data_IF_842588230589
#
_entry.id   IF_842588230589
#
_cell.length_a   1.000
_cell.length_b   1.000
_cell.length_c   1.000
_cell.angle_alpha   90.00
_cell.angle_beta   90.00
_cell.angle_gamma   90.00
#
_symmetry.space_group_name_H-M   'P 1'
#
loop_
_entity.id
_entity.type
_entity.pdbx_description
1 polymer ?
#
# COMPACT_ATOMS: atom_id res chain seq x y z
N UNK A 1 -14.33 21.70 41.00
CA UNK A 1 -14.21 20.72 39.97
C UNK A 1 -13.61 21.29 38.54
N UNK A 2 -12.54 21.12 38.43
CA UNK A 2 -12.03 21.78 36.92
C UNK A 2 -12.18 20.46 36.29
N UNK A 3 -13.21 20.55 35.31
CA UNK A 3 -13.40 20.04 34.11
C UNK A 3 -12.11 20.04 32.82
N UNK A 4 -11.23 19.07 33.08
CA UNK A 4 -10.49 19.05 32.39
C UNK A 4 -10.48 18.39 31.07
N UNK A 5 -10.65 19.43 29.73
CA UNK A 5 -10.66 18.46 28.62
C UNK A 5 -9.50 17.65 28.03
N UNK A 6 -10.26 16.36 27.93
CA UNK A 6 -9.13 15.98 27.47
C UNK A 6 -8.26 16.35 26.43
N UNK A 7 -7.29 16.51 26.16
CA UNK A 7 -6.39 16.54 25.18
C UNK A 7 -5.93 15.49 24.53
N UNK A 8 -6.10 15.28 22.72
CA UNK A 8 -5.59 14.76 22.20
C UNK A 8 -3.93 14.64 21.83
N UNK A 9 -3.23 15.27 22.85
CA UNK A 9 -1.64 15.69 22.33
C UNK A 9 -0.85 14.46 22.92
N UNK A 10 -0.06 14.14 22.12
CA UNK A 10 1.15 12.85 22.49
C UNK A 10 2.35 13.48 22.80
N UNK A 11 2.96 13.33 23.83
CA UNK A 11 4.28 13.98 24.31
C UNK A 11 4.76 12.81 23.80
N UNK A 12 6.12 13.57 23.09
CA UNK A 12 7.38 12.99 23.08
C UNK A 12 8.67 13.00 24.29
N UNK A 13 9.44 12.20 25.10
CA UNK A 13 10.02 12.69 26.04
C UNK A 13 11.47 13.07 24.76
N UNK A 14 11.57 14.12 24.89
CA UNK A 14 12.67 14.60 24.27
C UNK A 14 13.12 16.04 25.14
N UNK A 15 14.45 15.86 25.63
CA UNK A 15 15.02 17.10 26.59
C UNK A 15 15.26 18.28 25.53
N UNK A 16 15.11 18.92 24.75
CA UNK A 16 14.77 20.33 24.19
C UNK A 16 13.46 20.40 23.77
N UNK A 17 13.30 21.55 24.66
CA UNK A 17 11.43 22.29 24.50
C UNK A 17 11.12 22.05 22.62
N UNK A 18 10.36 21.56 22.15
CA UNK A 18 9.86 21.20 21.41
C UNK A 18 8.91 21.60 21.49
N UNK A 19 8.05 22.98 20.84
CA UNK A 19 6.33 23.36 20.50
C UNK A 19 5.93 21.77 20.07
N UNK A 20 5.41 21.11 20.42
CA UNK A 20 4.78 20.44 20.40
C UNK A 20 3.24 21.27 19.21
N UNK A 21 3.42 21.44 18.29
CA UNK A 21 1.72 21.62 17.29
C UNK A 21 1.06 20.38 16.98
N UNK A 22 0.12 20.47 17.54
CA UNK A 22 -1.34 19.42 17.85
C UNK A 22 -0.88 19.11 16.06
N UNK A 23 -0.93 17.76 16.10
CA UNK A 23 -0.99 17.35 14.68
C UNK A 23 -2.14 17.75 13.88
N UNK A 24 -2.85 18.38 13.20
CA UNK A 24 -4.08 18.19 12.94
C UNK A 24 -3.94 17.24 11.22
N UNK A 25 -5.02 16.98 10.91
CA UNK A 25 -5.12 16.59 9.65
C UNK A 25 -6.06 17.61 8.57
N UNK A 26 -5.50 17.82 7.79
CA UNK A 26 -5.73 18.25 6.78
C UNK A 26 -6.18 17.88 5.44
N UNK A 27 -7.25 18.55 4.68
CA UNK A 27 -7.73 17.90 3.52
C UNK A 27 -6.52 18.14 2.27
N UNK A 28 -6.33 16.75 1.45
CA UNK A 28 -4.69 17.23 0.28
C UNK A 28 -6.22 16.90 -0.83
N UNK A 29 -5.43 17.13 -1.84
CA UNK A 29 -5.99 16.61 -3.59
C UNK A 29 -6.51 15.59 -3.27
N UNK A 30 -7.57 15.39 -4.38
CA UNK A 30 -8.21 14.30 -4.41
C UNK A 30 -7.79 13.61 -5.70
N UNK A 31 -7.75 11.87 -5.21
CA UNK A 31 -7.77 11.06 -6.54
C UNK A 31 -8.30 11.78 -8.00
N UNK A 32 -8.04 11.51 -8.85
CA UNK A 32 -8.41 11.98 -10.22
C UNK A 32 -9.79 11.10 -10.17
N UNK A 33 -9.61 9.74 -10.54
CA UNK A 33 -10.22 8.70 -10.18
C UNK A 33 -10.66 8.11 -8.72
N UNK A 34 -11.69 8.28 -8.20
CA UNK A 34 -12.54 7.64 -6.80
C UNK A 34 -12.40 6.14 -7.32
N UNK A 35 -11.55 5.71 -6.00
CA UNK A 35 -11.33 4.05 -6.19
C UNK A 35 -11.32 3.46 -4.65
N UNK A 36 -11.79 2.49 -4.39
CA UNK A 36 -11.89 2.14 -2.91
C UNK A 36 -11.24 0.74 -3.31
N UNK A 37 -10.46 0.20 -1.81
CA UNK A 37 -9.83 -0.71 -1.82
C UNK A 37 -8.20 -0.64 -2.22
N UNK A 38 -7.81 0.01 -3.00
CA UNK A 38 -6.51 0.35 -4.00
C UNK A 38 -5.16 0.03 -3.19
N UNK A 39 -4.00 -0.14 -3.53
CA UNK A 39 -2.75 -0.09 -2.57
C UNK A 39 -2.03 1.38 -2.88
N UNK A 40 -1.19 1.56 -2.06
CA UNK A 40 -0.36 2.65 -1.76
C UNK A 40 1.19 2.47 -1.48
N UNK A 41 2.20 3.03 -2.02
CA UNK A 41 3.70 3.14 -1.06
C UNK A 41 3.81 4.96 -1.22
N UNK A 42 4.44 4.85 -0.88
CA UNK A 42 5.43 6.45 -0.68
C UNK A 42 5.54 6.98 0.43
N UNK A 43 5.18 8.42 0.84
CA UNK A 43 5.49 9.14 1.95
C UNK A 43 4.03 9.99 1.42
N UNK A 44 3.80 11.15 2.44
CA UNK A 44 2.74 12.30 2.59
C UNK A 44 3.04 13.11 1.00
N UNK A 45 3.74 13.37 1.14
CA UNK A 45 4.67 14.36 -0.13
C UNK A 45 4.63 13.59 -1.00
N UNK A 46 5.06 12.30 -1.11
CA UNK A 46 5.39 11.66 -3.00
C UNK A 46 4.53 10.11 -2.82
N UNK A 47 3.54 10.20 -3.03
CA UNK A 47 2.17 9.08 -2.38
C UNK A 47 2.38 8.16 -4.27
N UNK A 48 2.37 6.81 -4.07
CA UNK A 48 1.94 5.62 -5.48
C UNK A 48 0.51 5.67 -4.61
N UNK A 49 -0.44 5.97 -5.77
CA UNK A 49 -1.82 5.03 -5.80
C UNK A 49 -1.87 4.17 -6.78
N UNK A 50 -2.26 3.13 -6.48
CA UNK A 50 -2.58 2.21 -7.58
C UNK A 50 -3.79 1.01 -7.35
N UNK A 51 -4.48 0.34 -8.46
CA UNK A 51 -5.35 -0.68 -8.28
C UNK A 51 -7.02 -0.25 -7.84
N UNK A 52 -7.65 -0.74 -7.31
CA UNK A 52 -8.30 -0.69 -6.36
C UNK A 52 -9.49 -0.82 -6.99
N UNK A 53 -10.80 -0.73 -6.95
CA UNK A 53 -12.15 -0.69 -7.59
C UNK A 53 -12.88 0.41 -7.77
N UNK A 54 -13.54 1.02 -9.15
CA UNK A 54 -14.49 1.59 -9.45
C UNK A 54 -15.79 1.85 -9.27
N UNK A 55 -16.85 2.27 -8.84
CA UNK A 55 -18.21 2.50 -8.46
C UNK A 55 -19.34 3.02 -9.61
N UNK A 56 -19.82 2.90 -10.12
CA UNK A 56 -21.11 1.69 -9.72
C UNK A 56 -20.74 0.51 -10.93
N UNK A 57 -20.51 -0.48 -9.98
CA UNK A 57 -20.25 -2.16 -10.96
C UNK A 57 -19.12 -2.86 -10.27
N UNK A 58 -18.53 -2.28 -9.43
CA UNK A 58 -17.46 -2.96 -8.39
C UNK A 58 -16.26 -3.56 -9.84
N UNK A 59 -15.97 -2.92 -10.34
CA UNK A 59 -15.21 -3.03 -11.25
C UNK A 59 -13.45 -2.86 -11.05
N UNK A 60 -12.57 -3.67 -11.07
CA UNK A 60 -11.28 -3.95 -10.57
C UNK A 60 -10.37 -2.83 -11.40
N UNK A 61 -9.90 -2.02 -11.04
CA UNK A 61 -8.80 -1.40 -11.64
C UNK A 61 -7.65 -1.18 -11.93
N UNK A 62 -6.94 -0.72 -12.63
CA UNK A 62 -5.28 -1.09 -13.09
C UNK A 62 -5.04 0.26 -13.18
N UNK A 63 -5.50 0.97 -12.78
CA UNK A 63 -5.00 2.94 -12.49
C UNK A 63 -4.68 3.29 -11.88
N UNK A 64 -3.22 3.63 -11.96
CA UNK A 64 -2.03 4.55 -11.43
C UNK A 64 -2.06 5.93 -11.43
N UNK A 65 -1.95 6.68 -9.60
CA UNK A 65 -1.88 7.95 -10.35
C UNK A 65 -0.42 8.24 -8.91
N UNK A 66 0.39 9.45 -9.23
CA UNK A 66 1.05 10.07 -8.07
C UNK A 66 0.18 11.80 -7.77
N UNK A 67 1.34 11.36 -6.14
CA UNK A 67 0.91 12.55 -5.29
C UNK A 67 1.86 13.55 -5.06
N UNK A 68 1.86 14.44 -5.16
CA UNK A 68 3.37 15.35 -5.52
C UNK A 68 3.07 16.49 -3.73
N UNK A 69 2.51 16.25 -2.95
CA UNK A 69 2.20 16.83 -1.85
C UNK A 69 1.08 17.94 -2.20
N UNK A 70 0.39 18.13 -3.03
CA UNK A 70 -0.68 19.21 -3.09
C UNK A 70 -1.88 18.26 -4.24
N UNK A 71 -1.57 17.55 -5.26
CA UNK A 71 -2.49 17.01 -6.27
C UNK A 71 -2.15 15.90 -6.80
N UNK A 72 -2.89 15.08 -7.28
CA UNK A 72 -2.81 13.52 -8.11
C UNK A 72 -2.54 13.77 -9.55
N UNK A 73 -1.63 12.86 -10.21
CA UNK A 73 -1.35 12.84 -11.37
C UNK A 73 -1.75 11.02 -12.13
N UNK A 74 -2.04 11.50 -13.27
CA UNK A 74 -2.62 9.55 -13.97
C UNK A 74 -0.89 9.40 -14.33
N UNK A 75 -0.42 7.78 -14.01
CA UNK A 75 0.77 7.13 -14.38
C UNK A 75 0.46 6.35 -14.91
N UNK A 76 1.78 5.88 -16.19
CA UNK A 76 1.04 4.17 -16.68
C UNK A 76 0.50 3.46 -15.58
N UNK A 77 -0.69 2.41 -16.41
CA UNK A 77 -1.31 1.61 -15.61
C UNK A 77 -1.02 0.60 -14.90
N UNK A 78 -1.26 -0.22 -14.42
CA UNK A 78 -1.01 -1.75 -13.51
C UNK A 78 -0.89 -2.75 -15.18
N UNK A 79 -0.68 -3.65 -15.19
CA UNK A 79 -0.88 -4.44 -17.21
C UNK A 79 -1.80 -5.01 -16.38
N UNK A 80 -2.24 -5.50 -15.00
CA UNK A 80 -3.21 -6.66 -14.87
C UNK A 80 -4.25 -5.25 -13.59
N UNK A 81 -5.67 -5.16 -14.21
CA UNK A 81 -6.78 -4.72 -13.30
C UNK A 81 -6.91 -5.31 -11.72
N UNK A 82 -6.60 -4.66 -10.76
CA UNK A 82 -6.45 -5.51 -9.23
C UNK A 82 -6.99 -4.59 -8.38
N UNK A 83 -7.82 -5.14 -7.41
CA UNK A 83 -7.78 -4.23 -6.27
C UNK A 83 -8.05 -5.82 -4.89
N UNK A 84 -7.82 -5.13 -3.76
CA UNK A 84 -7.49 -5.71 -2.76
C UNK A 84 -6.03 -6.23 -2.62
N UNK A 85 -4.99 -5.98 -3.36
CA UNK A 85 -3.80 -6.11 -3.41
C UNK A 85 -3.07 -5.13 -2.56
N UNK A 86 -1.98 -5.69 -2.42
CA UNK A 86 -0.47 -4.73 -1.42
C UNK A 86 -0.03 -3.70 -2.40
N UNK A 87 0.60 -2.76 -1.23
CA UNK A 87 1.69 -2.30 -2.15
C UNK A 87 2.95 -1.73 -0.98
N UNK A 88 4.09 -1.72 -1.46
CA UNK A 88 5.63 -1.62 -1.08
C UNK A 88 5.89 -0.66 -1.92
N UNK A 89 7.50 -0.30 -0.91
CA UNK A 89 7.77 1.17 -1.70
C UNK A 89 8.23 2.46 -1.52
N UNK A 90 8.34 3.20 -2.73
CA UNK A 90 7.89 4.60 -3.20
C UNK A 90 7.39 5.30 -4.32
N UNK A 91 7.17 6.02 -4.31
CA UNK A 91 7.04 6.62 -5.18
C UNK A 91 7.13 6.27 -6.68
N UNK A 92 8.67 6.38 -6.79
CA UNK A 92 9.05 5.83 -8.26
C UNK A 92 9.42 4.82 -8.35
N UNK A 93 9.81 3.89 -6.92
CA UNK A 93 10.22 2.21 -7.24
C UNK A 93 9.29 2.02 -6.43
N UNK A 94 7.52 1.39 -6.71
CA UNK A 94 6.72 0.48 -5.83
C UNK A 94 6.63 -0.55 -6.58
N UNK A 95 6.05 -1.51 -5.43
CA UNK A 95 5.93 -2.89 -5.48
C UNK A 95 4.25 -3.22 -5.34
N UNK A 96 3.86 -3.75 -6.56
CA UNK A 96 2.28 -4.16 -6.28
C UNK A 96 2.17 -5.54 -6.35
N UNK A 97 1.43 -6.43 -4.69
CA UNK A 97 1.29 -7.71 -5.05
C UNK A 97 0.25 -8.43 -4.60
N UNK A 98 -0.25 -9.50 -5.20
CA UNK A 98 -1.61 -10.44 -4.58
C UNK A 98 -2.52 -9.52 -5.04
N UNK A 99 -4.28 -9.80 -4.49
CA UNK A 99 -5.25 -9.58 -4.78
C UNK A 99 -6.08 -10.61 -5.07
N UNK A 100 -7.57 -9.84 -5.68
CA UNK A 100 -9.30 -10.56 -5.50
C UNK A 100 -9.01 -11.40 -6.75
N UNK A 101 -9.29 -12.43 -6.55
CA UNK A 101 -9.43 -13.64 -7.25
C UNK A 101 -7.93 -14.53 -6.35
N UNK A 102 -7.55 -14.25 -5.95
CA UNK A 102 -6.51 -15.06 -5.02
C UNK A 102 -5.37 -14.77 -6.06
N UNK A 103 -4.91 -13.60 -6.07
CA UNK A 103 -3.41 -13.35 -6.60
C UNK A 103 -2.48 -13.73 -6.53
N UNK A 104 -1.46 -14.69 -7.35
CA UNK A 104 0.24 -14.22 -6.82
C UNK A 104 0.80 -13.20 -7.54
N UNK A 105 0.26 -12.51 -8.55
CA UNK A 105 1.17 -11.54 -9.42
C UNK A 105 1.60 -10.35 -8.58
N UNK A 106 3.18 -10.17 -8.84
CA UNK A 106 3.76 -9.17 -8.48
C UNK A 106 3.83 -8.23 -9.93
N UNK A 107 4.06 -6.67 -9.74
CA UNK A 107 4.29 -5.94 -10.29
C UNK A 107 4.96 -4.93 -9.97
N UNK A 108 6.26 -4.62 -10.72
CA UNK A 108 7.46 -3.49 -10.00
C UNK A 108 7.19 -1.85 -10.91
N UNK A 109 6.96 -0.68 -10.06
CA UNK A 109 7.12 0.37 -10.99
C UNK A 109 8.40 1.24 -10.64
N UNK A 110 8.55 1.61 -11.69
CA UNK A 110 9.99 2.38 -12.08
C UNK A 110 9.84 3.81 -11.68
N UNK A 111 8.85 4.31 -11.56
CA UNK A 111 8.84 5.93 -11.49
C UNK A 111 7.97 6.41 -12.50
N UNK A 112 7.57 5.44 -13.64
CA UNK A 112 7.20 5.63 -14.89
C UNK A 112 6.56 4.56 -15.49
N UNK A 113 6.75 3.23 -15.64
CA UNK A 113 5.97 2.39 -15.59
C UNK A 113 5.88 1.05 -14.70
N UNK A 114 4.68 -0.10 -15.38
CA UNK A 114 4.92 -1.23 -14.18
C UNK A 114 5.68 -2.58 -15.14
N UNK A 115 6.24 -3.33 -14.61
CA UNK A 115 7.08 -4.36 -14.92
C UNK A 115 6.48 -5.79 -13.97
N UNK A 116 5.81 -6.71 -15.02
CA UNK A 116 6.29 -7.93 -13.88
C UNK A 116 7.74 -8.50 -13.06
N UNK A 117 6.99 -8.74 -12.05
CA UNK A 117 7.99 -9.10 -11.50
C UNK A 117 7.52 -10.65 -10.90
N UNK A 118 8.76 -11.47 -9.97
CA UNK A 118 8.39 -12.52 -9.47
C UNK A 118 6.99 -13.05 -8.99
N UNK A 119 6.18 -14.24 -8.62
CA UNK A 119 4.81 -13.84 -8.23
C UNK A 119 5.13 -14.37 -6.91
N UNK A 120 4.57 -14.28 -5.92
CA UNK A 120 4.11 -15.01 -4.61
C UNK A 120 4.15 -16.59 -4.90
N UNK A 121 4.80 -16.88 -3.44
CA UNK A 121 4.87 -18.55 -3.64
C UNK A 121 3.54 -19.03 -3.18
N UNK A 122 2.53 -17.68 -2.67
CA UNK A 122 0.93 -18.23 -2.31
C UNK A 122 0.33 -17.39 -2.73
N UNK A 123 -0.66 -17.82 -3.57
CA UNK A 123 -1.43 -16.46 -4.48
C UNK A 123 -2.58 -16.18 -3.05
N UNK A 124 -2.70 -14.79 -3.10
CA UNK A 124 -3.62 -14.27 -1.74
C UNK A 124 -4.53 -12.99 -2.18
N UNK A 125 -5.19 -12.85 -0.93
CA UNK A 125 -6.07 -11.67 -1.43
C UNK A 125 -5.73 -10.66 -0.26
N UNK A 126 -5.92 -9.47 -0.81
CA UNK A 126 -5.73 -8.61 0.82
C UNK A 126 -4.69 -8.86 2.11
N UNK A 127 -3.50 -9.09 1.67
CA UNK A 127 -2.17 -9.23 1.93
C UNK A 127 -2.02 -8.06 2.82
N UNK A 128 -1.29 -8.26 3.90
CA UNK A 128 -0.23 -6.74 4.23
C UNK A 128 0.80 -6.40 3.24
N UNK A 129 1.17 -5.25 3.70
CA UNK A 129 2.95 -5.20 2.47
C UNK A 129 3.31 -4.26 3.08
N UNK A 130 4.70 -4.63 3.04
CA UNK A 130 5.81 -3.44 4.04
C UNK A 130 7.36 -3.63 3.21
N UNK A 131 7.86 -2.73 3.17
CA UNK A 131 9.52 -2.70 2.77
C UNK A 131 9.57 -1.78 1.82
N UNK A 132 10.48 -1.89 0.81
CA UNK A 132 11.14 -1.42 -0.45
C UNK A 132 10.49 -2.24 -1.73
N UNK A 133 10.64 -1.95 -2.83
CA UNK A 133 10.90 -2.82 -4.34
C UNK A 133 11.67 -3.88 -4.40
N UNK A 134 12.58 -3.60 -3.92
CA UNK A 134 13.83 -5.02 -3.46
C UNK A 134 13.98 -5.40 -2.28
N UNK A 135 13.22 -5.06 -1.61
CA UNK A 135 13.26 -5.95 0.17
C UNK A 135 11.69 -5.53 0.51
N UNK A 136 10.71 -6.25 -0.42
CA UNK A 136 9.50 -6.24 0.19
C UNK A 136 9.25 -7.34 1.11
N UNK A 137 8.27 -7.13 1.61
CA UNK A 137 7.29 -8.06 2.52
C UNK A 137 6.11 -8.29 2.51
N UNK A 138 5.28 -9.64 2.27
CA UNK A 138 4.04 -9.89 1.84
C UNK A 138 3.80 -10.79 3.44
N UNK A 139 2.30 -10.57 3.87
CA UNK A 139 2.11 -11.19 4.97
C UNK A 139 0.56 -11.48 4.84
N UNK A 140 0.27 -12.65 5.76
CA UNK A 140 -1.53 -12.87 5.78
C UNK A 140 -2.31 -12.66 4.68
N UNK A 141 -3.52 -12.43 4.92
CA UNK A 141 -4.41 -12.26 3.87
C UNK A 141 -5.14 -13.53 3.82
N UNK A 142 -6.08 -13.64 2.81
CA UNK A 142 -6.70 -14.37 2.45
C UNK A 142 -6.49 -15.49 1.77
N UNK A 143 -6.21 -16.94 1.60
CA UNK A 143 -6.07 -17.86 0.79
C UNK A 143 -7.12 -18.81 0.33
N UNK A 144 -7.41 -19.50 -1.32
CA UNK A 144 -8.70 -20.19 -1.08
C UNK A 144 -8.36 -21.64 -0.30
N UNK A 145 -7.46 -22.16 0.28
CA UNK A 145 -7.43 -22.99 1.35
C UNK A 145 -6.23 -22.88 2.18
N UNK A 146 -6.07 -22.95 3.74
CA UNK A 146 -7.31 -22.59 4.16
C UNK A 146 -7.70 -21.17 4.33
N UNK A 147 -8.77 -20.75 4.33
CA UNK A 147 -9.18 -19.32 4.18
C UNK A 147 -8.72 -17.97 4.71
N UNK A 148 -7.39 -18.20 5.52
CA UNK A 148 -6.52 -17.57 6.56
C UNK A 148 -5.55 -17.86 6.53
N UNK A 149 -3.97 -17.22 6.52
CA UNK A 149 -2.78 -17.53 6.90
C UNK A 149 -2.11 -16.36 7.48
N UNK A 150 -1.49 -17.02 8.24
CA UNK A 150 -0.01 -16.36 8.89
C UNK A 150 1.09 -15.82 8.07
N UNK A 151 1.34 -17.01 6.83
CA UNK A 151 2.66 -17.14 6.18
C UNK A 151 3.05 -15.45 5.99
N UNK A 152 4.00 -15.92 5.63
CA UNK A 152 5.18 -14.26 5.22
C UNK A 152 5.81 -14.42 4.55
N UNK A 153 6.12 -14.11 3.16
CA UNK A 153 7.05 -13.97 2.02
C UNK A 153 7.62 -12.68 2.20
N UNK A 154 9.23 -12.75 1.55
CA UNK A 154 9.91 -11.56 1.58
C UNK A 154 10.34 -11.53 0.02
N UNK A 155 10.64 -10.59 -0.78
CA UNK A 155 10.90 -10.07 -2.18
C UNK A 155 12.03 -9.60 -1.92
N UNK A 156 12.58 -9.52 -2.71
CA UNK A 156 14.44 -9.82 -3.11
C UNK A 156 14.66 -8.80 -4.21
N UNK A 157 13.33 -8.49 -4.73
CA UNK A 157 13.63 -7.40 -6.12
C UNK A 157 13.93 -8.57 -7.40
N UNK A 158 13.27 -9.60 -7.06
CA UNK A 158 13.61 -10.45 -8.33
C UNK A 158 12.12 -11.95 -8.17
N UNK A 159 12.14 -12.65 -7.16
CA UNK A 159 11.44 -13.53 -6.44
C UNK A 159 11.15 -13.18 -5.00
N UNK A 160 10.13 -14.02 -5.06
CA UNK A 160 9.15 -14.41 -3.09
C UNK A 160 10.05 -15.47 -2.86
N UNK A 161 10.51 -15.50 -1.47
CA UNK A 161 10.92 -16.64 -0.77
C UNK A 161 10.26 -16.33 1.08
N UNK A 162 9.64 -17.43 1.34
CA UNK A 162 8.59 -17.92 2.17
C UNK A 162 9.32 -17.81 3.48
N UNK A 163 9.20 -17.12 3.88
CA UNK A 163 9.51 -17.14 6.10
C UNK A 163 9.00 -17.20 7.00
N UNK A 164 9.23 -17.33 7.87
CA UNK A 164 8.42 -17.03 9.03
C UNK A 164 7.02 -16.83 9.39
N UNK A 165 6.17 -17.65 10.27
CA UNK A 165 4.88 -17.42 9.79
C UNK A 165 4.89 -16.41 10.91
N UNK A 166 3.06 -15.53 11.03
CA UNK A 166 3.02 -14.52 12.12
C UNK A 166 2.48 -15.46 13.24
N UNK A 167 2.26 -14.96 14.22
CA UNK A 167 1.81 -15.79 15.58
C UNK A 167 0.10 -16.13 15.60
#
# INVERSE_FOLDING_TARGET
GTTGSATGATEEFNTTTSTITGAAWASGGNLNTARGILAGAGTQTAALGFGGYTLPGNSASNATEEYNGTSWSNQNNLGTSRRNLAGAGTQTAGLGFGGHAYRANTEEYDGSSWTAGGDLNTARKSPGGAGTQTAGLGFGGYTPSPPTTGATEEYNGSSWTSSNSMN
#
